data_IF_431720334605
#
_entry.id   IF_431720334605
#
_cell.length_a   1.000
_cell.length_b   1.000
_cell.length_c   1.000
_cell.angle_alpha   90.00
_cell.angle_beta   90.00
_cell.angle_gamma   90.00
#
_symmetry.space_group_name_H-M   'P 1'
#
loop_
_entity.id
_entity.type
_entity.pdbx_description
1 polymer ?
#
# COMPACT_ATOMS: atom_id res chain seq x y z
N UNK A 1 29.60 6.39 19.97
CA UNK A 1 28.86 6.07 18.74
C UNK A 1 30.02 6.70 17.93
N UNK A 2 30.11 5.68 16.68
CA UNK A 2 30.73 5.68 15.72
C UNK A 2 30.22 6.92 14.77
N UNK A 3 31.38 7.77 14.05
CA UNK A 3 30.19 8.92 13.68
C UNK A 3 30.05 8.38 12.33
N UNK A 4 28.65 8.02 11.78
CA UNK A 4 28.26 7.98 10.48
C UNK A 4 29.03 8.79 9.92
N UNK A 5 29.66 8.12 8.55
CA UNK A 5 30.08 9.36 7.58
C UNK A 5 29.12 9.32 6.96
N UNK A 6 28.27 10.22 5.95
CA UNK A 6 27.55 10.85 5.41
C UNK A 6 28.07 10.47 3.72
N UNK A 7 27.52 9.17 2.82
CA UNK A 7 28.08 8.98 1.75
C UNK A 7 27.13 9.82 0.50
N UNK A 8 27.85 9.72 -0.69
CA UNK A 8 27.41 10.30 -1.68
C UNK A 8 25.71 9.76 -1.88
N UNK A 9 25.69 8.88 -2.13
CA UNK A 9 24.06 7.69 -1.84
C UNK A 9 23.38 8.73 -1.21
N UNK A 10 23.67 8.79 0.62
CA UNK A 10 23.08 9.61 1.31
C UNK A 10 22.58 10.85 0.92
N UNK A 11 23.13 11.85 0.18
CA UNK A 11 23.50 13.49 -0.01
C UNK A 11 22.54 13.03 -1.17
N UNK A 12 22.20 12.57 -2.05
CA UNK A 12 21.55 12.45 -3.25
C UNK A 12 20.02 11.92 -2.68
N UNK A 13 19.67 10.76 -1.94
CA UNK A 13 18.52 10.92 -1.07
C UNK A 13 18.32 11.59 -0.24
N UNK A 14 18.82 12.46 0.59
CA UNK A 14 18.25 13.60 1.08
C UNK A 14 18.07 15.09 0.26
N UNK A 15 18.54 14.59 -0.90
CA UNK A 15 18.35 15.73 -1.93
C UNK A 15 16.73 15.70 -2.61
N UNK A 16 16.66 14.64 -3.12
CA UNK A 16 15.24 13.97 -3.40
C UNK A 16 13.88 14.06 -2.59
N UNK A 17 14.44 13.65 -0.79
CA UNK A 17 13.31 13.63 0.08
C UNK A 17 13.48 15.24 0.22
N UNK A 18 14.32 16.24 0.42
CA UNK A 18 13.80 17.42 0.21
C UNK A 18 13.47 18.30 -0.53
N UNK A 19 12.92 17.91 -2.07
CA UNK A 19 11.98 18.31 -2.69
C UNK A 19 10.52 17.58 -2.70
N UNK A 20 10.49 16.67 -1.98
CA UNK A 20 9.12 16.30 -1.83
C UNK A 20 8.35 17.36 -0.91
N UNK A 21 6.70 17.36 -1.28
CA UNK A 21 6.10 18.06 -0.07
C UNK A 21 6.33 17.75 0.79
N UNK A 22 5.82 18.85 1.90
CA UNK A 22 5.33 18.87 3.29
C UNK A 22 4.13 18.35 3.95
N UNK A 23 4.09 16.81 4.53
CA UNK A 23 2.62 16.73 5.02
C UNK A 23 2.32 16.66 6.05
N UNK A 24 1.75 16.50 6.95
CA UNK A 24 1.79 16.12 7.88
C UNK A 24 1.03 14.64 8.06
N UNK A 25 0.76 14.47 9.53
CA UNK A 25 -0.03 12.93 9.96
C UNK A 25 -0.65 13.32 10.86
N UNK A 26 -1.61 12.78 10.91
CA UNK A 26 -2.75 12.66 12.39
C UNK A 26 -2.89 11.70 12.95
N UNK A 27 -2.52 10.78 14.32
CA UNK A 27 -3.72 9.84 14.29
C UNK A 27 -4.02 9.28 15.30
N UNK A 28 -5.04 8.81 15.20
CA UNK A 28 -6.15 8.15 16.66
C UNK A 28 -6.17 7.12 15.83
N UNK A 29 -6.43 6.53 17.64
CA UNK A 29 -6.70 4.61 17.50
C UNK A 29 -8.22 4.28 18.32
N UNK A 30 -8.69 3.21 17.37
CA UNK A 30 -9.73 2.67 18.22
C UNK A 30 -9.65 1.10 18.57
N UNK A 31 -10.32 0.71 19.96
CA UNK A 31 -9.67 -0.53 20.90
C UNK A 31 -9.32 -0.64 21.51
N UNK A 32 -8.63 -1.40 22.70
CA UNK A 32 -8.09 -1.41 23.49
C UNK A 32 -7.04 -2.74 23.58
N UNK A 33 -5.93 -2.29 24.29
CA UNK A 33 -4.89 -3.10 23.94
C UNK A 33 -4.52 -5.11 24.65
N UNK A 34 -6.40 -4.82 25.28
CA UNK A 34 -6.50 -6.42 26.47
C UNK A 34 -6.68 -7.49 25.69
N UNK A 35 -6.33 -8.65 26.15
CA UNK A 35 -6.46 -9.99 25.48
C UNK A 35 -7.81 -10.57 26.04
N UNK A 36 -8.58 -10.09 27.19
CA UNK A 36 -8.97 -10.94 28.35
C UNK A 36 -10.41 -10.38 27.44
N UNK A 37 -10.92 -10.76 26.74
CA UNK A 37 -12.58 -11.28 25.80
C UNK A 37 -13.35 -11.24 26.02
N UNK A 38 -13.36 -11.76 27.34
CA UNK A 38 -14.15 -12.05 28.32
C UNK A 38 -15.24 -10.71 29.22
N UNK A 39 -14.12 -9.85 29.60
CA UNK A 39 -14.05 -8.32 30.03
C UNK A 39 -15.01 -7.36 29.20
N UNK A 40 -15.81 -7.12 29.61
CA UNK A 40 -16.61 -6.01 28.94
C UNK A 40 -15.75 -4.81 28.70
N UNK A 41 -15.89 -3.76 27.50
CA UNK A 41 -14.51 -3.21 27.09
C UNK A 41 -13.42 -3.87 25.82
N UNK A 42 -13.31 -5.11 25.99
CA UNK A 42 -12.04 -5.23 25.19
C UNK A 42 -12.86 -5.74 24.19
N UNK A 43 -12.19 -4.66 23.55
CA UNK A 43 -12.23 -4.94 21.60
C UNK A 43 -11.56 -6.31 21.00
N UNK A 44 -12.18 -7.02 20.03
CA UNK A 44 -11.46 -8.53 19.26
C UNK A 44 -10.29 -7.30 18.44
N UNK A 45 -10.67 -6.67 17.81
CA UNK A 45 -9.66 -6.02 16.78
C UNK A 45 -9.30 -4.32 17.79
N UNK A 46 -7.65 -3.79 17.23
CA UNK A 46 -6.99 -2.91 17.30
C UNK A 46 -6.82 -1.83 16.12
N UNK A 47 -7.89 -0.69 15.73
CA UNK A 47 -7.93 -0.23 14.48
C UNK A 47 -6.52 0.90 14.80
N UNK A 48 -5.36 1.22 14.25
CA UNK A 48 -5.20 2.86 14.03
C UNK A 48 -5.29 3.26 12.47
N UNK A 49 -5.50 5.04 12.67
CA UNK A 49 -6.01 5.44 11.67
C UNK A 49 -4.72 6.73 11.35
N UNK A 50 -3.90 6.71 10.37
CA UNK A 50 -3.01 7.89 10.20
C UNK A 50 -3.60 9.02 9.01
N UNK A 51 -4.22 10.39 9.32
CA UNK A 51 -5.01 10.81 8.35
C UNK A 51 -3.86 11.50 7.83
N UNK A 52 -3.35 11.94 6.60
CA UNK A 52 -2.03 12.45 5.60
C UNK A 52 -2.68 13.77 5.07
N UNK A 53 -2.03 14.73 5.17
CA UNK A 53 -2.97 15.94 4.87
C UNK A 53 -1.09 16.99 4.60
N UNK A 54 -1.91 17.28 3.39
CA UNK A 54 -0.39 18.60 2.57
C UNK A 54 -0.31 19.70 3.41
N UNK A 55 0.62 20.25 3.88
CA UNK A 55 0.70 21.42 4.64
C UNK A 55 0.09 22.50 4.40
N UNK A 56 -0.04 22.48 2.94
CA UNK A 56 -0.42 23.79 2.30
C UNK A 56 -2.32 23.92 2.84
N UNK A 57 -3.14 22.34 2.87
CA UNK A 57 -4.06 22.00 3.10
C UNK A 57 -4.83 22.42 4.19
N UNK A 58 -4.12 22.18 5.49
CA UNK A 58 -4.40 21.63 6.46
C UNK A 58 -5.29 22.95 7.27
N UNK A 59 -5.07 24.24 6.44
CA UNK A 59 -6.09 25.65 7.57
C UNK A 59 -7.23 25.54 7.04
N UNK A 60 -7.35 24.96 5.60
CA UNK A 60 -8.71 24.57 4.36
C UNK A 60 -9.49 23.55 5.31
N UNK A 61 -8.92 22.18 5.57
CA UNK A 61 -9.63 21.29 6.13
C UNK A 61 -9.51 21.07 7.54
N UNK A 62 -9.35 22.12 8.60
CA UNK A 62 -9.59 22.22 9.94
C UNK A 62 -10.84 23.78 9.91
N UNK A 63 -11.22 24.15 9.33
CA UNK A 63 -12.39 25.36 8.68
C UNK A 63 -13.31 24.59 8.61
N UNK A 64 -13.18 23.05 7.61
CA UNK A 64 -14.31 21.87 7.39
C UNK A 64 -14.88 21.54 8.29
N UNK A 65 -14.03 20.98 9.13
CA UNK A 65 -14.02 20.08 10.39
C UNK A 65 -14.89 21.26 11.49
N UNK A 66 -14.27 22.41 11.31
CA UNK A 66 -15.62 23.13 12.57
C UNK A 66 -16.60 23.81 11.93
N UNK A 67 -17.00 23.67 10.65
CA UNK A 67 -18.34 23.48 9.65
C UNK A 67 -19.15 22.30 10.34
N UNK A 68 -18.55 21.31 9.83
CA UNK A 68 -19.30 19.58 10.60
C UNK A 68 -19.25 19.57 11.94
N UNK A 69 -19.06 20.18 12.85
CA UNK A 69 -18.92 20.08 14.24
C UNK A 69 -20.23 21.12 14.48
N UNK A 70 -20.18 21.95 13.88
CA UNK A 70 -21.01 23.09 14.25
C UNK A 70 -22.55 22.39 13.62
N UNK A 71 -22.31 21.85 12.41
CA UNK A 71 -23.44 21.46 11.78
C UNK A 71 -24.56 20.01 12.58
N UNK A 72 -22.81 19.08 12.62
CA UNK A 72 -23.48 17.75 13.53
C UNK A 72 -23.72 17.24 14.68
N UNK A 73 -22.94 18.04 15.81
CA UNK A 73 -22.16 17.81 17.15
C UNK A 73 -22.37 19.71 17.97
N UNK A 74 -23.52 20.21 17.06
CA UNK A 74 -23.72 21.37 17.98
C UNK A 74 -22.48 22.15 18.58
N UNK A 75 -21.30 21.97 17.58
CA UNK A 75 -19.69 22.50 18.12
C UNK A 75 -19.13 22.09 19.05
N UNK A 76 -19.43 20.80 19.26
CA UNK A 76 -18.54 19.87 20.24
C UNK A 76 -17.60 19.15 19.03
N UNK A 77 -16.63 18.58 19.75
CA UNK A 77 -15.43 17.61 19.17
C UNK A 77 -15.99 16.57 18.48
N UNK A 78 -15.64 16.20 17.63
CA UNK A 78 -16.44 14.82 16.86
C UNK A 78 -15.70 13.43 17.03
N UNK A 79 -16.44 12.82 17.77
CA UNK A 79 -15.99 11.14 18.63
C UNK A 79 -17.00 10.59 18.22
N UNK A 80 -16.17 9.29 17.73
CA UNK A 80 -16.78 7.63 16.76
C UNK A 80 -17.96 7.49 17.75
N UNK A 81 -17.44 7.39 18.81
CA UNK A 81 -18.41 7.20 20.18
C UNK A 81 -19.51 7.48 20.74
N UNK A 82 -19.62 8.66 20.09
CA UNK A 82 -21.27 10.01 20.32
C UNK A 82 -21.61 10.01 19.08
N UNK A 83 -21.16 8.97 18.05
CA UNK A 83 -22.14 8.32 16.79
C UNK A 83 -22.91 7.12 17.03
N UNK A 84 -21.82 6.13 17.48
CA UNK A 84 -22.29 5.18 18.32
C UNK A 84 -22.96 4.02 17.28
N UNK A 85 -24.20 3.20 17.55
CA UNK A 85 -24.38 2.34 16.32
C UNK A 85 -25.52 3.22 15.16
N UNK A 86 -25.45 4.27 15.20
CA UNK A 86 -26.32 4.91 14.42
C UNK A 86 -25.46 5.07 12.97
N UNK A 87 -26.08 4.03 11.95
CA UNK A 87 -25.41 3.90 10.86
C UNK A 87 -25.66 4.94 9.71
N UNK A 88 -26.90 5.71 10.03
CA UNK A 88 -27.57 6.86 8.87
C UNK A 88 -26.53 7.95 8.74
N UNK A 89 -26.68 8.19 10.22
CA UNK A 89 -25.54 9.44 10.90
C UNK A 89 -24.09 9.39 10.70
N UNK A 90 -23.45 8.03 10.77
CA UNK A 90 -22.27 7.81 10.01
C UNK A 90 -21.93 8.36 8.93
N UNK A 91 -22.43 7.39 7.99
CA UNK A 91 -22.60 7.36 6.14
C UNK A 91 -22.61 8.88 6.34
N UNK A 92 -23.23 9.42 6.73
CA UNK A 92 -23.18 11.18 6.15
C UNK A 92 -22.31 11.65 6.78
N UNK A 93 -21.84 12.06 7.96
CA UNK A 93 -20.52 12.01 8.20
C UNK A 93 -19.38 11.54 7.47
N UNK A 94 -19.32 10.11 7.34
CA UNK A 94 -18.27 9.99 5.97
C UNK A 94 -18.85 10.42 5.22
N UNK A 95 -19.48 10.90 4.36
CA UNK A 95 -19.71 11.23 2.81
C UNK A 95 -19.30 12.79 2.61
N UNK A 96 -18.93 13.41 3.76
CA UNK A 96 -18.91 14.77 3.94
C UNK A 96 -17.12 14.95 3.83
N UNK A 97 -16.94 13.90 5.47
CA UNK A 97 -15.09 14.09 5.37
C UNK A 97 -14.64 13.12 4.16
N UNK A 98 -15.16 12.86 3.07
CA UNK A 98 -14.77 12.10 1.66
C UNK A 98 -14.86 13.30 0.68
N UNK A 99 -15.17 14.42 0.98
CA UNK A 99 -14.97 15.52 0.04
C UNK A 99 -13.73 16.19 0.25
N UNK A 100 -13.38 16.21 1.69
CA UNK A 100 -12.02 16.64 2.14
C UNK A 100 -10.64 15.87 1.33
N UNK A 101 -9.64 16.73 1.25
CA UNK A 101 -8.56 16.34 0.74
C UNK A 101 -7.47 15.85 1.67
N UNK A 102 -7.43 14.68 1.74
CA UNK A 102 -6.53 13.67 2.62
C UNK A 102 -6.08 12.44 2.09
N UNK A 103 -4.99 11.56 2.85
CA UNK A 103 -4.92 10.83 2.66
C UNK A 103 -5.12 9.87 4.01
N UNK A 104 -5.13 8.25 3.57
CA UNK A 104 -5.53 7.72 4.70
C UNK A 104 -3.99 6.33 5.02
N UNK A 105 -3.94 6.10 5.99
CA UNK A 105 -3.08 4.88 6.00
C UNK A 105 -3.43 3.79 7.50
N UNK A 106 -4.25 2.76 7.57
CA UNK A 106 -4.77 2.18 8.36
C UNK A 106 -4.41 1.09 8.82
N UNK A 107 -4.20 0.99 9.92
CA UNK A 107 -3.53 -0.58 10.67
C UNK A 107 -5.00 -1.16 11.44
N UNK A 108 -4.90 -2.73 10.84
CA UNK A 108 -5.97 -3.26 11.40
C UNK A 108 -5.72 -4.50 12.00
N UNK A 109 -5.40 -4.22 13.52
CA UNK A 109 -5.03 -5.79 14.26
C UNK A 109 -5.88 -6.65 14.90
N UNK A 110 -6.40 -7.70 14.30
CA UNK A 110 -7.41 -8.99 14.88
C UNK A 110 -6.34 -9.59 15.76
N UNK A 111 -6.87 -9.28 17.12
CA UNK A 111 -6.13 -9.39 18.44
C UNK A 111 -6.84 -10.56 18.81
N UNK A 112 -7.95 -11.62 17.95
CA UNK A 112 -8.46 -12.95 18.13
C UNK A 112 -7.75 -13.59 17.82
N UNK A 113 -7.22 -13.74 16.79
CA UNK A 113 -6.03 -14.57 15.58
C UNK A 113 -5.15 -14.61 16.08
N UNK A 114 -4.26 -13.16 16.85
CA UNK A 114 -3.29 -13.46 17.45
C UNK A 114 -3.52 -13.67 18.51
N UNK A 115 -4.18 -14.09 19.36
CA UNK A 115 -4.35 -14.57 20.85
C UNK A 115 -4.31 -16.19 20.54
N UNK A 116 -5.26 -16.44 19.79
CA UNK A 116 -5.69 -18.06 19.66
C UNK A 116 -4.63 -18.95 19.43
N UNK A 117 -3.74 -17.93 18.07
CA UNK A 117 -2.41 -18.85 17.39
C UNK A 117 -1.45 -18.45 17.48
N UNK A 118 -1.11 -17.40 19.16
CA UNK A 118 0.41 -17.66 19.79
C UNK A 118 0.64 -17.79 21.14
N UNK A 119 1.80 -18.24 21.16
CA UNK A 119 2.54 -18.46 22.62
C UNK A 119 2.88 -16.45 23.20
N UNK A 120 3.13 -15.40 22.33
CA UNK A 120 3.30 -14.36 22.33
C UNK A 120 2.42 -13.27 23.52
N UNK A 121 1.00 -14.65 23.63
CA UNK A 121 0.50 -13.20 24.58
C UNK A 121 0.51 -13.00 25.75
N UNK A 122 2.01 -13.32 26.12
CA UNK A 122 2.01 -12.90 27.46
C UNK A 122 3.44 -11.92 27.37
N UNK A 123 3.26 -11.22 25.96
CA UNK A 123 3.90 -10.24 26.21
C UNK A 123 3.66 -8.89 25.59
N UNK A 124 2.04 -8.53 25.68
CA UNK A 124 1.50 -7.06 25.41
C UNK A 124 2.57 -6.41 24.55
N UNK A 125 4.15 -6.02 25.22
CA UNK A 125 4.42 -4.97 24.52
C UNK A 125 5.68 -5.69 23.41
N UNK A 126 5.29 -7.08 23.36
CA UNK A 126 6.30 -6.80 22.21
C UNK A 126 5.08 -6.99 20.75
N UNK A 127 3.97 -7.27 20.90
CA UNK A 127 2.67 -6.62 20.03
C UNK A 127 2.63 -5.66 20.16
N UNK A 128 2.62 -4.81 21.03
CA UNK A 128 2.35 -3.23 20.65
C UNK A 128 3.59 -2.53 19.88
N UNK A 129 4.88 -3.20 20.08
CA UNK A 129 6.32 -2.64 19.22
C UNK A 129 6.02 -3.38 18.20
N UNK A 130 5.35 -4.45 17.54
CA UNK A 130 5.70 -4.57 16.04
C UNK A 130 4.81 -4.44 15.40
N UNK A 131 3.38 -3.44 15.69
CA UNK A 131 2.54 -2.73 15.44
C UNK A 131 2.95 -1.89 15.19
N UNK A 132 3.57 -0.81 15.51
CA UNK A 132 4.59 0.06 15.87
C UNK A 132 5.47 0.05 14.50
N UNK A 133 6.11 -1.06 14.53
CA UNK A 133 6.92 -1.34 13.23
C UNK A 133 6.07 -1.22 12.18
N UNK A 134 5.38 -2.04 11.91
CA UNK A 134 4.45 -1.99 11.00
C UNK A 134 3.78 -1.04 10.21
N UNK A 135 3.42 0.28 10.84
CA UNK A 135 2.85 1.41 10.76
C UNK A 135 3.56 2.36 9.98
N UNK A 136 5.25 2.63 11.04
CA UNK A 136 6.24 3.03 10.71
C UNK A 136 6.36 2.84 9.01
N UNK A 137 6.78 1.50 9.04
CA UNK A 137 6.90 1.00 7.36
C UNK A 137 6.48 1.27 6.39
N UNK A 138 4.84 1.33 6.85
CA UNK A 138 4.46 1.70 5.60
C UNK A 138 4.29 3.44 5.44
N UNK A 139 3.84 4.33 6.73
CA UNK A 139 3.91 5.43 6.39
C UNK A 139 5.60 6.21 6.22
N UNK A 140 6.54 5.42 6.64
CA UNK A 140 7.60 5.84 5.68
C UNK A 140 8.13 5.57 4.23
N UNK A 141 7.21 3.94 3.72
CA UNK A 141 7.18 3.65 2.70
C UNK A 141 6.52 4.76 1.59
N UNK A 142 5.57 5.27 1.87
CA UNK A 142 4.06 6.45 1.31
C UNK A 142 4.85 7.28 1.49
N UNK A 143 5.70 8.06 2.78
CA UNK A 143 5.56 9.35 2.76
C UNK A 143 7.17 9.51 3.29
N UNK A 144 8.37 9.88 3.06
CA UNK A 144 9.65 9.79 3.60
C UNK A 144 9.61 11.21 4.39
N UNK A 145 9.48 12.39 4.11
CA UNK A 145 9.12 13.05 4.31
C UNK A 145 7.70 13.74 5.03
N UNK A 146 7.77 13.28 6.14
CA UNK A 146 6.15 13.16 6.87
C UNK A 146 6.57 13.72 8.20
N UNK A 147 5.80 15.06 8.98
CA UNK A 147 5.42 15.51 10.42
C UNK A 147 4.36 15.01 10.72
N UNK A 148 4.76 13.98 11.98
CA UNK A 148 3.56 13.48 12.88
C UNK A 148 3.30 14.62 13.67
N UNK A 149 1.99 15.04 14.16
CA UNK A 149 1.38 15.77 14.87
C UNK A 149 1.09 15.16 16.22
N UNK A 150 1.40 15.42 17.47
CA UNK A 150 1.22 14.83 18.64
C UNK A 150 -0.40 15.93 18.78
N UNK A 151 -1.11 15.23 19.50
CA UNK A 151 -2.37 15.87 19.67
C UNK A 151 -2.17 16.21 21.36
N UNK A 152 -2.34 17.70 22.00
CA UNK A 152 -2.49 17.61 23.40
C UNK A 152 -2.99 16.43 24.18
N UNK A 153 -4.26 15.59 24.20
CA UNK A 153 -4.73 14.44 24.38
C UNK A 153 -4.05 13.10 24.08
N UNK A 154 -2.73 13.18 23.64
CA UNK A 154 -2.24 11.95 22.98
C UNK A 154 -1.72 11.69 24.03
N UNK A 155 -1.86 10.88 25.27
CA UNK A 155 -0.54 10.60 26.24
C UNK A 155 -1.62 8.80 25.85
N UNK A 156 -2.08 8.41 25.17
CA UNK A 156 -2.48 6.77 25.04
C UNK A 156 -0.66 6.21 24.86
N UNK A 157 -1.09 4.43 25.56
CA UNK A 157 -0.06 3.92 25.50
C UNK A 157 0.91 3.55 24.08
N UNK A 158 -0.23 3.31 23.40
CA UNK A 158 -0.05 3.49 21.70
C UNK A 158 1.34 4.57 21.39
N UNK A 159 0.36 5.89 21.39
CA UNK A 159 1.02 7.18 21.11
C UNK A 159 2.62 7.18 21.85
N UNK A 160 2.54 6.93 23.01
CA UNK A 160 3.71 6.86 23.46
C UNK A 160 4.48 6.08 23.54
N UNK A 161 4.33 5.34 22.63
CA UNK A 161 5.38 3.82 22.49
C UNK A 161 5.72 4.07 20.81
N UNK A 162 4.67 4.63 20.07
CA UNK A 162 5.13 4.86 18.72
C UNK A 162 6.05 6.43 18.60
N UNK A 163 6.20 7.01 19.32
CA UNK A 163 7.16 8.37 19.01
C UNK A 163 8.21 8.00 19.73
N UNK A 164 8.39 6.97 21.06
CA UNK A 164 9.81 6.57 21.03
C UNK A 164 10.06 5.40 19.79
N UNK A 165 9.07 4.68 19.28
CA UNK A 165 9.71 3.77 18.26
C UNK A 165 10.64 4.75 17.33
N UNK A 166 9.84 6.11 16.61
CA UNK A 166 9.88 6.57 15.64
C UNK A 166 11.24 7.44 16.19
N UNK A 167 11.51 7.92 17.19
CA UNK A 167 12.79 8.71 17.60
C UNK A 167 14.13 7.26 17.51
N UNK A 168 13.62 6.45 17.98
CA UNK A 168 14.56 5.38 17.75
C UNK A 168 15.23 4.77 16.34
N UNK A 169 14.26 4.67 15.74
CA UNK A 169 14.21 4.17 14.47
C UNK A 169 14.52 5.11 12.80
N UNK A 170 14.02 6.82 13.08
CA UNK A 170 14.03 7.83 12.33
C UNK A 170 15.86 7.76 11.34
N UNK A 171 15.51 7.83 10.29
CA UNK A 171 16.15 8.38 9.41
C UNK A 171 17.51 8.94 9.33
N UNK A 172 18.27 9.23 8.66
CA UNK A 172 19.63 10.09 8.97
C UNK A 172 18.98 11.78 8.78
N UNK A 173 19.74 12.50 9.85
CA UNK A 173 18.98 14.21 9.65
C UNK A 173 19.77 14.53 8.10
N UNK A 174 18.70 15.90 7.86
CA UNK A 174 18.77 16.36 6.58
C UNK A 174 19.72 17.43 6.86
N UNK A 175 20.06 18.46 5.72
CA UNK A 175 21.10 19.12 5.71
C UNK A 175 20.92 20.07 6.85
N UNK A 176 19.69 20.32 7.05
CA UNK A 176 19.25 21.78 8.12
C UNK A 176 19.30 21.10 9.82
N UNK A 177 19.61 20.10 9.66
CA UNK A 177 19.70 18.86 11.74
C UNK A 177 18.37 19.03 11.68
N UNK A 178 17.42 18.36 10.74
CA UNK A 178 16.26 18.27 11.13
C UNK A 178 15.94 17.09 10.50
N UNK A 179 14.75 16.25 11.20
CA UNK A 179 14.31 14.70 10.79
C UNK A 179 12.98 14.70 9.71
N UNK A 180 13.40 14.66 8.35
CA UNK A 180 12.03 15.05 7.84
C UNK A 180 11.17 13.94 7.84
N UNK A 181 11.02 12.65 9.11
CA UNK A 181 10.56 11.90 9.59
C UNK A 181 10.82 11.54 10.92
N UNK A 182 9.34 12.84 11.87
CA UNK A 182 9.18 13.51 13.08
C UNK A 182 7.99 13.34 13.84
N UNK A 183 7.75 13.13 15.13
CA UNK A 183 7.14 14.24 15.49
C UNK A 183 7.23 15.32 15.56
N UNK A 184 6.36 16.58 15.76
CA UNK A 184 6.11 17.60 15.98
C UNK A 184 5.30 17.94 16.88
N UNK A 185 5.55 19.12 17.98
CA UNK A 185 5.07 19.63 19.07
C UNK A 185 4.06 20.67 18.39
N UNK A 186 2.57 20.21 18.10
CA UNK A 186 1.75 21.26 17.14
C UNK A 186 0.47 21.42 18.34
N UNK A 187 -0.18 22.69 18.93
CA UNK A 187 -1.15 22.69 19.52
C UNK A 187 -2.68 22.44 18.61
N UNK A 188 -3.05 21.57 19.55
CA UNK A 188 -4.64 20.83 19.14
C UNK A 188 -5.22 21.08 17.95
N UNK A 189 -5.12 20.19 16.71
CA UNK A 189 -5.59 19.81 15.76
C UNK A 189 -6.72 19.62 15.37
N UNK A 190 -7.91 19.51 15.53
CA UNK A 190 -9.52 19.38 15.62
C UNK A 190 -8.79 18.19 14.40
N UNK A 191 -8.06 18.28 12.95
CA UNK A 191 -7.93 17.07 12.22
C UNK A 191 -8.06 15.62 12.77
N UNK A 192 -7.19 15.18 14.13
CA UNK A 192 -7.18 13.89 14.67
C UNK A 192 -8.67 13.45 14.44
N UNK A 193 -9.69 14.41 14.94
CA UNK A 193 -10.98 14.07 15.16
C UNK A 193 -11.36 13.01 13.57
N UNK A 194 -10.76 13.55 12.78
CA UNK A 194 -11.08 12.81 11.36
C UNK A 194 -10.53 11.01 11.50
N UNK A 195 -9.40 10.94 12.13
CA UNK A 195 -8.72 9.73 12.48
C UNK A 195 -9.57 9.04 13.49
N UNK A 196 -10.42 9.84 14.38
CA UNK A 196 -10.85 8.99 15.30
C UNK A 196 -12.23 8.41 14.79
N UNK A 197 -12.75 8.87 13.73
CA UNK A 197 -14.69 8.91 13.06
C UNK A 197 -13.84 7.79 11.89
N UNK A 198 -12.96 7.53 11.41
CA UNK A 198 -12.31 6.78 10.25
C UNK A 198 -11.72 5.30 11.48
N UNK A 199 -11.11 5.66 12.29
CA UNK A 199 -10.98 4.55 13.14
C UNK A 199 -12.02 3.54 13.63
N UNK A 200 -12.92 4.28 14.16
CA UNK A 200 -13.60 3.78 14.51
C UNK A 200 -15.13 3.12 14.01
N UNK A 201 -15.27 4.06 12.39
CA UNK A 201 -15.98 3.42 11.48
C UNK A 201 -15.56 2.09 10.98
N UNK A 202 -14.48 1.99 10.97
CA UNK A 202 -13.38 0.54 10.42
C UNK A 202 -14.04 -0.40 11.50
N UNK A 203 -13.71 -0.04 12.81
CA UNK A 203 -14.06 -0.79 13.76
C UNK A 203 -15.67 -1.33 13.90
N UNK A 204 -16.63 -0.29 13.56
CA UNK A 204 -17.92 -0.68 13.94
C UNK A 204 -18.56 -1.59 12.46
N UNK A 205 -17.56 -1.48 11.62
CA UNK A 205 -17.93 -2.27 10.54
C UNK A 205 -17.60 -3.83 10.79
N UNK A 206 -16.46 -3.92 11.12
CA UNK A 206 -16.02 -5.09 11.66
C UNK A 206 -16.74 -6.27 12.96
N UNK A 207 -17.22 -5.05 13.33
CA UNK A 207 -18.37 -5.50 14.16
C UNK A 207 -19.61 -6.39 13.76
N UNK A 208 -20.22 -5.12 13.36
CA UNK A 208 -21.24 -4.81 12.51
C UNK A 208 -21.71 -4.81 10.82
N UNK A 209 -21.45 -5.70 10.15
CA UNK A 209 -21.84 -5.78 8.54
C UNK A 209 -22.76 -4.94 7.93
N UNK A 210 -23.51 -4.54 8.65
CA UNK A 210 -24.80 -3.50 8.27
C UNK A 210 -24.23 -2.30 8.41
N UNK A 211 -22.74 -2.09 9.55
CA UNK A 211 -22.21 -1.03 9.50
C UNK A 211 -21.97 -0.46 8.06
N UNK A 212 -21.46 1.49 8.10
CA UNK A 212 -20.92 2.00 6.50
C UNK A 212 -19.82 1.24 6.47
N UNK A 213 -19.21 0.45 5.43
CA UNK A 213 -17.62 0.09 4.67
C UNK A 213 -17.20 0.99 4.54
N UNK A 214 -16.03 1.56 5.52
CA UNK A 214 -15.43 3.14 5.29
C UNK A 214 -14.44 2.57 4.60
N UNK A 215 -13.69 1.62 4.40
CA UNK A 215 -12.35 0.84 3.63
C UNK A 215 -12.81 0.94 2.38
N UNK A 216 -14.25 1.10 1.99
CA UNK A 216 -14.60 0.81 0.35
C UNK A 216 -15.02 2.19 0.17
N UNK A 217 -15.41 3.03 1.04
CA UNK A 217 -16.09 4.54 1.04
C UNK A 217 -14.78 5.67 0.43
N UNK A 218 -13.39 5.09 1.55
CA UNK A 218 -12.61 5.87 1.19
C UNK A 218 -11.53 5.47 0.28
N UNK A 219 -11.58 3.80 -0.29
CA UNK A 219 -11.19 3.26 -1.11
C UNK A 219 -10.13 4.45 -2.08
N UNK A 220 -10.44 5.72 -2.48
CA UNK A 220 -9.48 6.45 -3.33
C UNK A 220 -8.17 7.30 -2.81
N UNK A 221 -8.52 7.29 -1.12
CA UNK A 221 -7.70 8.20 -0.42
C UNK A 221 -6.92 7.21 0.18
N UNK A 222 -7.33 5.67 0.10
CA UNK A 222 -6.52 5.01 1.53
C UNK A 222 -4.79 4.98 0.22
N UNK A 223 -3.74 4.81 1.14
CA UNK A 223 -2.44 4.37 0.74
C UNK A 223 -2.11 3.40 0.92
N UNK A 224 -2.18 2.47 1.83
CA UNK A 224 -1.69 1.22 2.90
C UNK A 224 -3.31 0.85 3.89
N UNK A 225 -3.31 -0.76 3.87
CA UNK A 225 -4.17 -1.44 4.94
C UNK A 225 -3.31 -2.26 5.51
N UNK A 226 -2.71 -1.93 6.41
CA UNK A 226 -1.87 -3.34 7.38
C UNK A 226 -2.90 -4.17 8.06
N UNK A 227 -3.09 -5.16 7.79
CA UNK A 227 -3.89 -6.45 8.26
C UNK A 227 -2.39 -7.18 9.19
N UNK A 228 -2.94 -7.40 10.93
CA UNK A 228 -2.21 -7.90 11.40
C UNK A 228 -3.08 -8.79 12.30
N UNK A 229 -2.51 -10.43 12.27
CA UNK A 229 -1.76 -11.06 11.62
C UNK A 229 -2.19 -10.78 10.21
N UNK A 230 -1.60 -10.51 9.49
CA UNK A 230 -1.35 -11.54 7.98
C UNK A 230 -2.03 -12.32 7.89
N UNK A 231 -3.70 -12.74 7.99
CA UNK A 231 -3.89 -14.08 7.52
C UNK A 231 -3.99 -14.32 6.21
N UNK A 232 -2.91 -14.82 5.83
CA UNK A 232 -3.19 -15.52 4.68
C UNK A 232 -4.11 -16.37 4.53
N UNK A 233 -5.10 -16.24 4.07
CA UNK A 233 -6.49 -17.34 3.92
C UNK A 233 -6.50 -18.19 2.98
N UNK A 234 -5.07 -19.44 2.87
CA UNK A 234 -5.61 -19.65 0.73
C UNK A 234 -6.71 -20.07 0.57
N UNK A 235 -7.17 -19.48 -0.49
CA UNK A 235 -8.35 -19.70 -1.17
C UNK A 235 -8.97 -21.37 -1.04
N UNK A 236 -9.73 -21.77 -0.22
CA UNK A 236 -9.64 -23.19 0.16
C UNK A 236 -9.68 -24.39 -1.01
N UNK A 237 -8.87 -24.88 -1.44
CA UNK A 237 -8.56 -25.88 -2.23
C UNK A 237 -9.50 -27.34 -2.40
N UNK A 238 -10.41 -27.04 -3.45
CA UNK A 238 -11.00 -27.99 -3.99
C UNK A 238 -10.80 -28.99 -4.48
N UNK A 239 -9.88 -30.17 -4.56
CA UNK A 239 -9.23 -31.03 -5.57
C UNK A 239 -9.89 -31.34 -6.41
N UNK A 240 -9.48 -31.16 -7.63
CA UNK A 240 -10.16 -31.56 -9.07
C UNK A 240 -11.06 -30.78 -9.72
N UNK A 241 -10.83 -29.24 -9.36
CA UNK A 241 -11.27 -28.24 -10.32
C UNK A 241 -10.93 -27.18 -10.27
N UNK A 242 -11.36 -26.46 -11.46
CA UNK A 242 -10.56 -25.20 -11.83
C UNK A 242 -10.50 -24.20 -10.89
N UNK A 243 -10.68 -24.22 -9.76
CA UNK A 243 -10.82 -23.54 -8.56
C UNK A 243 -9.65 -23.57 -7.72
N UNK A 244 -9.33 -25.37 -7.54
CA UNK A 244 -7.84 -25.95 -7.47
C UNK A 244 -6.46 -24.90 -7.65
N UNK A 245 -6.18 -24.75 -9.06
CA UNK A 245 -5.26 -23.36 -9.45
C UNK A 245 -5.41 -22.53 -9.15
N UNK A 246 -6.60 -22.43 -9.09
CA UNK A 246 -6.92 -20.43 -8.96
C UNK A 246 -6.54 -20.30 -7.90
N UNK A 247 -6.75 -21.05 -6.84
CA UNK A 247 -5.88 -20.93 -4.97
C UNK A 247 -4.77 -20.77 -5.17
N UNK A 248 -4.30 -21.79 -5.52
CA UNK A 248 -2.48 -21.84 -5.84
C UNK A 248 -2.17 -20.74 -6.54
N UNK A 249 -2.63 -20.15 -7.88
CA UNK A 249 -1.88 -18.63 -8.71
C UNK A 249 -2.20 -18.10 -7.75
N UNK A 250 -3.54 -17.31 -6.62
CA UNK A 250 -3.26 -16.09 -6.10
C UNK A 250 -2.32 -16.74 -4.92
N UNK A 251 -1.96 -17.98 -4.08
CA UNK A 251 -1.46 -17.90 -3.25
C UNK A 251 0.23 -17.51 -3.45
N UNK A 252 0.43 -18.00 -4.65
CA UNK A 252 1.83 -17.43 -5.14
C UNK A 252 2.17 -16.40 -5.43
N UNK A 253 1.25 -15.56 -6.25
CA UNK A 253 1.44 -14.21 -6.79
C UNK A 253 1.54 -13.04 -5.31
N UNK A 254 0.73 -13.62 -4.36
CA UNK A 254 0.83 -12.72 -3.25
C UNK A 254 1.98 -13.04 -2.57
N UNK A 255 2.21 -14.13 -2.02
CA UNK A 255 3.73 -14.42 -2.03
C UNK A 255 4.48 -13.58 -2.28
N UNK A 256 4.88 -13.91 -3.29
CA UNK A 256 5.92 -13.22 -4.16
C UNK A 256 5.89 -11.89 -4.13
N UNK A 257 5.12 -11.56 -4.72
CA UNK A 257 4.61 -9.87 -4.19
C UNK A 257 5.32 -9.07 -2.82
N UNK A 258 4.67 -10.02 -1.92
CA UNK A 258 5.09 -9.56 0.23
C UNK A 258 6.34 -9.65 0.06
N UNK A 259 6.95 -11.05 -0.70
CA UNK A 259 8.24 -11.29 -0.45
C UNK A 259 9.06 -9.76 -0.75
N UNK A 260 8.77 -9.61 -2.16
CA UNK A 260 9.53 -8.56 -2.93
C UNK A 260 9.79 -7.25 -1.83
N UNK A 261 8.55 -6.78 -1.13
CA UNK A 261 8.04 -5.75 -0.44
C UNK A 261 9.29 -5.96 0.55
N UNK A 262 8.99 -7.02 1.17
CA UNK A 262 10.18 -7.45 2.71
C UNK A 262 11.58 -7.48 2.46
N UNK A 263 11.79 -8.12 1.55
CA UNK A 263 13.22 -7.82 0.96
C UNK A 263 13.99 -6.62 0.64
N UNK A 264 13.31 -6.05 0.23
CA UNK A 264 13.66 -4.40 -0.30
C UNK A 264 13.35 -2.94 0.64
N UNK A 265 12.51 -3.76 1.92
CA UNK A 265 12.05 -2.54 2.71
C UNK A 265 13.37 -1.71 3.36
N UNK A 266 14.41 -1.49 3.17
CA UNK A 266 15.40 -0.98 3.40
C UNK A 266 16.44 -0.05 2.24
N UNK A 267 16.22 -0.52 0.97
CA UNK A 267 15.93 0.10 -0.01
C UNK A 267 15.59 1.30 -0.08
N UNK A 268 16.49 2.65 -0.16
CA UNK A 268 16.48 3.92 -0.13
C UNK A 268 16.32 4.50 -1.52
N UNK A 269 16.25 3.60 -2.91
CA UNK A 269 16.02 3.89 -4.42
C UNK A 269 14.95 4.07 -3.93
N UNK A 270 14.20 5.43 -4.78
CA UNK A 270 12.76 5.44 -5.45
C UNK A 270 12.23 5.18 -6.18
N UNK A 271 13.39 4.38 -7.15
CA UNK A 271 12.47 3.61 -8.03
C UNK A 271 12.04 2.13 -7.20
N UNK A 272 12.91 1.77 -6.24
CA UNK A 272 12.24 0.31 -5.48
C UNK A 272 11.28 0.62 -4.20
N UNK A 273 11.12 1.85 -4.12
CA UNK A 273 10.05 2.38 -2.91
C UNK A 273 8.99 1.98 -4.05
N UNK A 274 8.97 2.70 -5.29
CA UNK A 274 7.90 2.87 -6.19
C UNK A 274 7.08 1.69 -6.33
N UNK A 275 7.86 0.94 -7.23
CA UNK A 275 7.76 -0.71 -6.67
C UNK A 275 7.41 -1.61 -5.61
N UNK A 276 7.59 -1.18 -4.59
CA UNK A 276 6.92 -1.42 -2.87
C UNK A 276 5.40 -0.54 -3.49
N UNK A 277 5.26 0.56 -3.38
CA UNK A 277 3.87 1.09 -2.88
C UNK A 277 2.94 0.67 -4.43
N UNK A 278 3.28 0.46 -5.65
CA UNK A 278 2.35 -0.61 -6.35
C UNK A 278 2.02 -1.58 -6.45
N UNK A 279 2.87 -2.64 -5.37
CA UNK A 279 2.43 -4.02 -5.29
C UNK A 279 1.66 -3.63 -4.00
N UNK A 280 2.22 -2.60 -2.95
CA UNK A 280 0.82 -2.56 -1.92
C UNK A 280 -0.71 -1.88 -2.53
N UNK A 281 -0.70 -1.34 -3.42
CA UNK A 281 -1.76 -0.93 -4.05
C UNK A 281 -2.63 -2.11 -4.51
N UNK A 282 -1.68 -2.82 -5.27
CA UNK A 282 -2.30 -4.27 -5.98
C UNK A 282 -2.84 -5.50 -4.82
N UNK A 283 -1.85 -5.98 -3.42
CA UNK A 283 -2.36 -6.89 -2.79
C UNK A 283 -3.72 -6.21 -2.10
N UNK A 284 -3.93 -4.33 -1.67
CA UNK A 284 -4.92 -3.86 -1.44
C UNK A 284 -6.10 -3.99 -1.71
N UNK A 285 -5.92 -3.95 -3.45
CA UNK A 285 -7.44 -4.04 -4.25
C UNK A 285 -7.76 -5.72 -4.24
N UNK A 286 -6.62 -6.42 -4.11
CA UNK A 286 -6.93 -7.84 -4.43
C UNK A 286 -7.73 -8.52 -3.32
N UNK A 287 -7.35 -8.03 -1.86
CA UNK A 287 -7.82 -8.44 -0.65
C UNK A 287 -8.91 -7.79 -0.26
N UNK A 288 -9.88 -6.18 -0.44
CA UNK A 288 -10.68 -6.11 -0.31
C UNK A 288 -11.83 -5.45 -1.32
N UNK A 289 -11.40 -5.16 -2.49
CA UNK A 289 -12.29 -4.77 -3.49
C UNK A 289 -12.95 -5.85 -4.92
N UNK A 290 -12.27 -6.97 -4.54
CA UNK A 290 -12.81 -8.33 -5.46
C UNK A 290 -11.66 -8.60 -6.27
N UNK A 291 -11.86 -10.06 -6.61
CA UNK A 291 -10.62 -10.94 -7.16
C UNK A 291 -10.58 -10.79 -8.87
N UNK A 292 -12.21 -9.75 -8.94
CA UNK A 292 -11.30 -9.73 -10.57
C UNK A 292 -10.91 -8.26 -10.83
N UNK A 293 -11.19 -7.40 -10.05
CA UNK A 293 -10.92 -5.87 -10.34
C UNK A 293 -9.09 -5.39 -10.95
N UNK A 294 -9.11 -4.94 -11.60
CA UNK A 294 -7.84 -4.51 -12.73
C UNK A 294 -8.03 -2.69 -11.75
N UNK A 295 -7.05 -1.87 -11.93
CA UNK A 295 -6.39 -0.94 -11.25
C UNK A 295 -5.94 -0.07 -12.92
N UNK A 296 -6.65 0.63 -13.44
CA UNK A 296 -6.52 1.37 -14.51
C UNK A 296 -4.55 2.31 -14.17
N UNK A 297 -4.30 1.67 -15.25
CA UNK A 297 -2.40 2.40 -15.41
C UNK A 297 -3.11 3.70 -15.35
N UNK A 298 -3.54 4.60 -15.73
CA UNK A 298 -3.89 6.20 -15.50
C UNK A 298 -4.38 6.37 -13.71
N UNK A 299 -5.08 5.42 -13.13
CA UNK A 299 -5.42 5.82 -11.71
C UNK A 299 -3.63 5.46 -10.43
N UNK A 300 -2.97 4.62 -11.16
CA UNK A 300 -1.90 3.91 -10.59
C UNK A 300 -0.52 5.33 -10.38
N UNK A 301 -0.78 5.75 -11.87
CA UNK A 301 0.49 6.61 -12.50
C UNK A 301 0.23 8.01 -11.48
N UNK A 302 -1.23 7.99 -11.24
CA UNK A 302 -1.72 9.54 -10.74
C UNK A 302 -0.82 9.27 -9.21
N UNK A 303 -1.34 7.93 -8.62
CA UNK A 303 -1.45 7.98 -6.92
C UNK A 303 0.31 8.01 -6.90
N UNK A 304 1.45 7.40 -7.67
CA UNK A 304 2.53 7.30 -7.84
C UNK A 304 3.21 8.86 -8.08
N UNK A 305 2.67 9.28 -9.11
CA UNK A 305 2.93 10.68 -8.97
C UNK A 305 3.34 11.46 -7.92
N UNK A 306 1.53 11.40 -7.70
CA UNK A 306 1.41 12.15 -5.64
C UNK A 306 2.52 12.36 -4.73
N UNK A 307 2.70 10.95 -5.01
CA UNK A 307 3.68 10.08 -4.17
C UNK A 307 5.49 10.42 -4.38
N UNK A 308 5.02 10.73 -5.24
CA UNK A 308 7.06 11.11 -5.87
C UNK A 308 7.38 12.28 -6.14
N UNK A 309 8.57 12.48 -6.23
CA UNK A 309 8.83 13.81 -6.22
C UNK A 309 9.07 14.26 -8.19
N UNK A 310 9.44 13.09 -9.05
CA UNK A 310 8.87 12.82 -10.59
C UNK A 310 8.17 12.55 -10.57
N UNK A 311 7.05 13.11 -11.89
CA UNK A 311 5.95 12.89 -12.68
C UNK A 311 6.52 11.21 -13.22
N UNK A 312 5.61 10.45 -12.56
CA UNK A 312 5.45 8.77 -13.27
C UNK A 312 4.31 9.17 -14.16
N UNK A 313 5.29 7.71 -15.40
CA UNK A 313 4.46 8.16 -16.91
C UNK A 313 4.23 6.79 -17.27
N UNK A 314 3.38 6.74 -17.81
CA UNK A 314 2.85 5.07 -18.73
C UNK A 314 3.89 4.55 -18.87
N UNK A 315 5.16 5.14 -19.48
CA UNK A 315 6.25 4.78 -20.20
C UNK A 315 7.11 3.92 -18.62
N UNK A 316 7.24 4.97 -17.61
CA UNK A 316 7.80 4.73 -16.41
C UNK A 316 7.52 3.44 -16.08
N UNK A 317 5.72 3.56 -15.46
CA UNK A 317 5.49 2.15 -15.26
C UNK A 317 5.55 1.37 -15.33
N UNK A 318 5.50 1.15 -17.10
CA UNK A 318 6.04 -0.28 -17.88
C UNK A 318 7.30 -0.45 -17.74
N UNK A 319 8.56 -0.10 -17.65
CA UNK A 319 9.98 0.14 -17.92
C UNK A 319 10.49 -0.51 -16.44
N UNK A 320 10.35 0.36 -15.58
CA UNK A 320 10.86 0.41 -14.65
C UNK A 320 9.94 0.17 -13.29
N UNK A 321 8.68 -0.03 -13.00
CA UNK A 321 7.86 -0.79 -12.67
C UNK A 321 7.93 -2.06 -12.82
N UNK A 322 7.01 -2.45 -13.79
CA UNK A 322 5.85 -3.44 -13.81
C UNK A 322 7.01 -4.54 -14.51
N UNK A 323 7.71 -4.05 -15.55
CA UNK A 323 8.64 -5.39 -16.03
C UNK A 323 10.13 -5.81 -15.16
N UNK A 324 10.35 -4.65 -14.08
CA UNK A 324 11.39 -4.85 -13.40
C UNK A 324 10.70 -6.26 -12.33
N UNK A 325 9.78 -5.69 -11.65
CA UNK A 325 8.77 -6.78 -11.15
C UNK A 325 8.68 -8.34 -11.39
N UNK A 326 8.27 -8.02 -12.68
CA UNK A 326 8.60 -9.17 -13.28
C UNK A 326 9.92 -9.74 -14.01
N UNK A 327 10.83 -9.14 -13.57
CA UNK A 327 11.96 -9.79 -14.50
C UNK A 327 12.84 -10.44 -12.77
N UNK A 328 12.28 -9.75 -11.75
CA UNK A 328 12.31 -10.34 -10.24
C UNK A 328 11.59 -11.27 -9.41
N UNK A 329 10.48 -12.02 -10.68
CA UNK A 329 9.41 -13.25 -10.53
C UNK A 329 8.41 -12.97 -9.94
N UNK A 330 7.69 -11.61 -9.66
CA UNK A 330 6.63 -11.38 -8.92
C UNK A 330 5.51 -11.51 -10.09
N UNK A 331 4.61 -12.10 -10.10
CA UNK A 331 3.57 -12.08 -10.94
C UNK A 331 2.34 -10.98 -10.91
N UNK A 332 2.13 -10.60 -12.12
CA UNK A 332 1.13 -9.30 -12.01
C UNK A 332 0.65 -9.54 -13.62
N UNK A 333 -0.47 -9.54 -13.48
CA UNK A 333 -1.54 -9.37 -14.73
C UNK A 333 -1.51 -8.99 -15.17
N UNK A 334 -1.57 -8.05 -16.29
CA UNK A 334 -1.96 -7.15 -16.94
C UNK A 334 -3.06 -7.61 -17.99
N UNK A 335 -3.82 -6.19 -18.20
CA UNK A 335 -5.21 -6.24 -19.28
C UNK A 335 -5.42 -4.82 -19.88
N UNK A 336 -5.85 -4.57 -20.70
CA UNK A 336 -6.46 -3.19 -21.29
C UNK A 336 -7.36 -2.59 -20.42
N UNK A 337 -7.78 -2.62 -19.26
CA UNK A 337 -8.21 -2.38 -17.78
C UNK A 337 -7.53 -1.89 -16.98
N UNK A 338 -5.89 -2.62 -16.84
CA UNK A 338 -5.01 -2.25 -15.92
C UNK A 338 -4.55 -3.30 -15.94
N UNK A 339 -3.62 -3.25 -14.54
CA UNK A 339 -3.13 -3.95 -13.27
C UNK A 339 -3.72 -4.72 -11.87
N UNK A 340 -3.07 -5.98 -11.84
CA UNK A 340 -3.79 -6.50 -10.47
C UNK A 340 -2.85 -7.82 -9.98
N UNK A 341 -2.68 -8.36 -9.05
CA UNK A 341 -2.26 -9.52 -8.24
C UNK A 341 -3.36 -10.48 -9.31
N UNK A 342 -3.13 -11.34 -9.89
CA UNK A 342 -3.51 -12.38 -10.34
C UNK A 342 -4.22 -13.28 -9.51
N UNK A 343 -5.39 -13.76 -9.81
CA UNK A 343 -6.50 -14.51 -8.34
C UNK A 343 -6.72 -15.85 -8.74
N UNK A 344 -6.64 -15.64 -10.69
CA UNK A 344 -7.27 -16.67 -11.27
C UNK A 344 -6.50 -17.57 -12.04
N UNK A 345 -6.71 -18.43 -12.75
CA UNK A 345 -6.03 -18.99 -14.41
C UNK A 345 -6.20 -18.26 -15.55
N UNK A 346 -7.65 -17.67 -15.40
CA UNK A 346 -8.19 -16.83 -16.44
C UNK A 346 -7.48 -15.58 -16.18
N UNK A 347 -6.82 -14.65 -15.69
CA UNK A 347 -6.10 -13.43 -15.42
C UNK A 347 -4.60 -13.65 -15.85
N UNK A 348 -3.92 -14.84 -15.65
CA UNK A 348 -2.93 -15.59 -16.56
C UNK A 348 -3.15 -15.43 -18.11
N UNK A 349 -4.16 -15.96 -18.86
CA UNK A 349 -4.96 -16.05 -19.98
C UNK A 349 -4.83 -15.03 -20.53
N UNK A 350 -5.51 -14.06 -19.46
CA UNK A 350 -5.88 -12.67 -20.62
C UNK A 350 -4.33 -11.61 -20.49
N UNK A 351 -3.73 -11.62 -19.41
CA UNK A 351 -2.11 -11.36 -19.99
C UNK A 351 -1.28 -12.04 -21.03
N UNK A 352 -1.65 -13.59 -21.05
CA UNK A 352 -0.78 -14.21 -22.19
C UNK A 352 -1.06 -13.98 -23.40
N UNK A 353 -2.79 -13.59 -23.36
CA UNK A 353 -3.20 -13.25 -24.94
C UNK A 353 -3.15 -12.18 -25.21
N UNK A 354 -2.98 -11.04 -24.15
CA UNK A 354 -2.64 -9.60 -24.44
C UNK A 354 -0.87 -9.65 -25.06
N UNK A 355 -0.30 -10.42 -24.46
CA UNK A 355 1.23 -10.54 -25.04
C UNK A 355 0.96 -11.06 -26.14
N UNK A 356 0.59 -11.85 -26.65
CA UNK A 356 0.82 -12.29 -27.97
C UNK A 356 0.00 -11.80 -29.05
N UNK A 357 -0.76 -10.73 -28.99
CA UNK A 357 -1.29 -9.73 -29.67
C UNK A 357 0.36 -8.56 -30.39
N UNK A 358 1.07 -8.69 -29.41
CA UNK A 358 2.57 -7.97 -30.00
C UNK A 358 2.98 -9.33 -30.56
N UNK A 359 3.67 -10.07 -29.71
CA UNK A 359 5.06 -11.05 -29.77
C UNK A 359 4.87 -12.02 -31.23
N UNK A 360 3.06 -12.51 -31.26
CA UNK A 360 3.13 -13.18 -32.51
C UNK A 360 3.70 -12.50 -34.02
N UNK A 361 2.65 -11.82 -33.80
CA UNK A 361 2.72 -10.33 -35.30
C UNK A 361 5.21 -10.20 -35.21
N UNK A 362 5.61 -10.20 -34.02
CA UNK A 362 6.68 -9.75 -34.42
C UNK A 362 7.64 -10.96 -35.01
N UNK A 363 6.92 -11.81 -34.14
CA UNK A 363 7.68 -13.28 -34.65
C UNK A 363 7.34 -13.60 -35.58
N UNK A 364 6.14 -13.77 -36.37
CA UNK A 364 5.94 -13.50 -37.84
C UNK A 364 6.73 -12.94 -38.79
N UNK A 365 7.05 -11.67 -38.36
CA UNK A 365 7.63 -10.65 -39.50
C UNK A 365 9.38 -10.86 -39.09
N UNK A 366 9.57 -11.11 -38.17
CA UNK A 366 11.06 -11.95 -38.38
C UNK A 366 11.47 -13.09 -38.94
N UNK A 367 10.10 -14.14 -38.57
CA UNK A 367 10.08 -15.52 -39.71
C UNK A 367 10.55 -15.46 -40.89
N UNK A 368 9.25 -14.05 -41.80
CA UNK A 368 9.40 -13.60 -43.16
C UNK A 368 10.67 -13.22 -43.83
N UNK A 369 11.36 -12.04 -42.96
CA UNK A 369 12.38 -11.38 -43.27
C UNK A 369 13.75 -12.70 -43.54
N UNK A 370 13.55 -13.72 -42.16
CA UNK A 370 14.61 -14.90 -42.47
C UNK A 370 14.14 -15.59 -43.60
N UNK A 371 12.99 -16.21 -44.07
CA UNK A 371 12.82 -16.91 -45.17
C UNK A 371 13.10 -15.90 -46.31
N UNK A 372 12.53 -14.94 -47.02
CA UNK A 372 13.34 -14.07 -47.94
C UNK A 372 14.55 -13.77 -47.93
N UNK A 373 15.22 -13.87 -47.08
CA UNK A 373 16.92 -13.43 -47.20
C UNK A 373 17.45 -14.91 -47.38
N UNK A 374 16.89 -15.85 -46.86
CA UNK A 374 17.25 -17.27 -46.99
C UNK A 374 17.26 -17.67 -48.44
N UNK A 375 15.88 -17.63 -48.74
CA UNK A 375 16.18 -17.57 -50.13
C UNK A 375 16.61 -17.10 -51.12
N UNK A 376 16.83 -15.74 -50.95
CA UNK A 376 17.59 -15.02 -52.32
C UNK A 376 19.15 -15.27 -51.96
N UNK A 377 19.49 -15.80 -50.99
CA UNK A 377 21.35 -16.22 -50.79
C UNK A 377 21.28 -17.74 -51.13
N UNK A 378 20.11 -18.86 -52.07
CA UNK A 378 19.63 -19.81 -52.40
C UNK A 378 20.50 -20.96 -51.08
N UNK A 379 19.76 -20.09 -50.09
CA UNK A 379 19.55 -21.20 -48.68
C UNK A 379 21.23 -21.07 -47.90
N UNK A 380 22.41 -20.04 -48.23
CA UNK A 380 23.06 -20.06 -47.87
C UNK A 380 23.78 -19.39 -46.93
N UNK A 381 22.66 -17.81 -46.59
CA UNK A 381 22.73 -17.07 -45.64
C UNK A 381 21.70 -17.30 -44.51
N UNK A 382 21.36 -18.10 -43.78
CA UNK A 382 20.57 -17.79 -42.52
C UNK A 382 20.52 -16.77 -41.27
N UNK A 383 20.09 -15.89 -41.60
CA UNK A 383 20.46 -14.35 -40.44
C UNK A 383 20.53 -14.52 -39.02
N UNK A 384 19.88 -15.53 -38.65
CA UNK A 384 19.25 -16.31 -37.63
C UNK A 384 20.65 -16.82 -36.74
N UNK A 385 21.52 -17.29 -37.53
CA UNK A 385 23.20 -18.18 -37.07
C UNK A 385 23.81 -17.26 -36.56
N UNK A 386 23.73 -15.88 -36.59
CA UNK A 386 24.39 -15.15 -36.18
C UNK A 386 24.28 -15.48 -34.09
N UNK A 387 25.90 -15.52 -33.68
CA UNK A 387 25.51 -15.95 -32.19
C UNK A 387 24.90 -15.16 -31.66
N UNK A 388 24.59 -13.68 -31.45
CA UNK A 388 23.85 -12.75 -30.55
C UNK A 388 22.15 -13.22 -30.94
N UNK A 389 21.78 -14.01 -32.17
CA UNK A 389 20.33 -14.73 -32.33
C UNK A 389 19.86 -15.83 -31.90
N UNK A 390 20.60 -16.69 -31.56
CA UNK A 390 20.80 -18.01 -31.10
C UNK A 390 19.23 -18.26 -30.18
N UNK A 391 19.31 -17.17 -29.30
CA UNK A 391 17.83 -17.19 -28.76
C UNK A 391 16.37 -17.49 -29.36
N UNK A 392 16.26 -16.80 -30.60
CA UNK A 392 15.25 -16.43 -31.64
C UNK A 392 14.91 -17.48 -32.69
N UNK A 393 16.18 -18.24 -32.68
CA UNK A 393 16.57 -19.79 -33.76
C UNK A 393 15.27 -20.51 -33.04
N UNK A 394 15.31 -20.82 -31.59
CA UNK A 394 14.56 -21.86 -31.21
C UNK A 394 13.30 -21.33 -31.48
N UNK A 395 12.46 -20.43 -31.43
CA UNK A 395 11.23 -19.95 -31.56
C UNK A 395 10.48 -20.53 -33.03
N UNK A 396 11.71 -20.86 -34.27
CA UNK A 396 11.50 -21.23 -35.67
C UNK A 396 11.93 -22.84 -36.25
N UNK A 397 11.79 -23.40 -35.01
CA UNK A 397 11.41 -24.82 -34.78
C UNK A 397 13.02 -24.95 -35.46
N UNK A 398 14.20 -25.03 -35.47
CA UNK A 398 15.25 -25.40 -35.50
C UNK A 398 16.17 -25.86 -35.04
N UNK A 399 16.14 -27.40 -34.43
CA UNK A 399 16.17 -28.22 -32.72
C UNK A 399 17.71 -29.09 -33.67
#
# INVERSE_FOLDING_TARGET
MDSYQISFDDLSYLENISKLPGRSAFIDECGSFGFDFCKEGVSTHYVVCAVIVNNKDIGGIEQKIEEIQRNKFGGSEMKSSSISNNHHRRINILTELLMLDFSLIILIADKQAFHENSPLTKYKGTFVKYLHRLLYDSMYCAYPKLKIVEDEYGTSEFQKGYRQYIRTNRPALNLFDDYDFDYVDSKNSNIVQIADIIAGSVMQHIIDTNAPDALKLFQSRIRDVICFPKVFTPKSEKIGDDSYYDAQIYNLAHKRALNYIEQNRNDLSEEVRLRSLFLRLLLFSAENFGESQYIYAGKIVQELSDLSETKVTRDFLYRRIVAKLRDEDVLIASSSHGYKIPTCTEDIRTYIAQTDTVVSPMLARIGKCRSLIFKETDGKLDILNAAEFQGYKRYFGDY
#
